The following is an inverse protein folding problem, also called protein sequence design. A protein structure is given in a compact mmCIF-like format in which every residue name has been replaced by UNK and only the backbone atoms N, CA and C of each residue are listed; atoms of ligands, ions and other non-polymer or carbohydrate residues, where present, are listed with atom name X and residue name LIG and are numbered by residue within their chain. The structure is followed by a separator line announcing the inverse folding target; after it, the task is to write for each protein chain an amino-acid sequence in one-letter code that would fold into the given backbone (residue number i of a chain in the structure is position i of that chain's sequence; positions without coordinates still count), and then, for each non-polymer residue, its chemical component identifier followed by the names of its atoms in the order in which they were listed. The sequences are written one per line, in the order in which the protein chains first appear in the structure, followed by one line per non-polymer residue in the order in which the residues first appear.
data_IF_651235720024
#
_entry.id   IF_651235720024
#
_cell.length_a   1.000
_cell.length_b   1.000
_cell.length_c   1.000
_cell.angle_alpha   90.00
_cell.angle_beta   90.00
_cell.angle_gamma   90.00
#
_symmetry.space_group_name_H-M   'P 1'
#
loop_
_entity.id
_entity.type
_entity.pdbx_description
1 polymer ?
#
# COMPACT_ATOMS: atom_id res chain seq x y z
N UNK A 1 1.29 8.89 16.19
CA UNK A 1 0.75 7.83 15.61
C UNK A 1 1.73 6.52 14.95
N UNK A 2 1.83 5.42 15.11
CA UNK A 2 2.27 4.76 14.38
C UNK A 2 2.07 4.04 13.19
N UNK A 3 3.00 4.08 12.45
CA UNK A 3 2.70 3.42 10.85
C UNK A 3 2.69 2.37 10.43
N UNK A 4 2.07 1.41 9.52
CA UNK A 4 2.52 0.24 9.41
C UNK A 4 2.00 0.11 7.88
N UNK A 5 2.82 -0.20 7.28
CA UNK A 5 2.73 -0.99 5.78
C UNK A 5 2.33 -2.29 5.93
N UNK A 6 1.43 -2.79 5.65
CA UNK A 6 1.22 -4.11 5.11
C UNK A 6 1.49 -4.42 3.73
N UNK A 7 2.87 -5.38 3.37
CA UNK A 7 3.08 -5.03 2.36
C UNK A 7 3.09 -6.98 1.89
N UNK A 8 2.76 -6.78 0.27
CA UNK A 8 2.84 -8.53 -0.03
C UNK A 8 1.93 -8.67 -1.42
N UNK A 9 2.35 -9.85 -1.92
CA UNK A 9 1.44 -10.00 -3.10
C UNK A 9 -0.30 -10.66 -3.16
N UNK A 10 -0.94 -10.71 -4.28
CA UNK A 10 -2.23 -11.25 -4.06
C UNK A 10 -2.53 -12.08 -3.26
N UNK A 11 -3.63 -12.45 -2.63
CA UNK A 11 -3.75 -13.38 -2.04
C UNK A 11 -2.83 -14.21 -1.04
N UNK A 12 -2.63 -13.00 -0.20
CA UNK A 12 -1.07 -13.35 1.03
C UNK A 12 -1.74 -12.94 2.54
N UNK A 13 -3.16 -12.85 2.30
CA UNK A 13 -4.22 -12.15 3.14
C UNK A 13 -3.65 -10.83 4.15
N UNK A 14 -3.28 -10.00 3.00
CA UNK A 14 -2.87 -8.96 3.30
C UNK A 14 -3.65 -7.69 3.70
N UNK A 15 -4.42 -8.02 2.76
CA UNK A 15 -6.08 -7.16 3.14
C UNK A 15 -6.73 -7.34 4.67
N UNK A 16 -6.77 -8.78 4.58
CA UNK A 16 -7.75 -9.59 5.93
C UNK A 16 -6.86 -8.61 7.16
N UNK A 17 -5.20 -8.94 6.96
CA UNK A 17 -4.56 -8.73 8.44
C UNK A 17 -4.85 -7.31 8.56
N UNK A 18 -4.39 -6.18 7.75
CA UNK A 18 -4.75 -4.66 7.52
C UNK A 18 -5.98 -4.65 8.55
N UNK A 19 -6.94 -5.22 8.10
CA UNK A 19 -8.58 -5.17 8.85
C UNK A 19 -8.71 -5.27 10.25
N UNK A 20 -7.80 -6.18 10.21
CA UNK A 20 -7.90 -7.39 11.39
C UNK A 20 -7.22 -6.61 12.63
N UNK A 21 -5.98 -5.94 11.95
CA UNK A 21 -5.25 -4.89 13.02
C UNK A 21 -5.84 -3.73 13.55
N UNK A 22 -6.29 -2.98 12.68
CA UNK A 22 -6.75 -2.12 12.68
C UNK A 22 -8.46 -2.38 13.66
N UNK A 23 -9.05 -3.14 13.59
CA UNK A 23 -10.47 -3.33 14.66
C UNK A 23 -9.35 -3.95 15.83
N UNK A 24 -8.61 -4.65 16.04
CA UNK A 24 -8.03 -5.18 17.49
C UNK A 24 -7.34 -3.98 18.10
N UNK A 25 -6.35 -2.93 17.38
CA UNK A 25 -5.92 -2.03 18.25
C UNK A 25 -6.70 -0.69 18.14
N UNK A 26 -7.80 -0.41 17.36
CA UNK A 26 -8.53 0.57 17.21
C UNK A 26 -7.52 1.89 16.30
N UNK A 27 -7.44 1.16 15.25
CA UNK A 27 -6.54 2.01 14.54
C UNK A 27 -7.31 2.22 12.92
N UNK A 28 -6.07 3.31 11.93
CA UNK A 28 -6.84 4.03 10.94
C UNK A 28 -6.88 2.95 9.40
N UNK A 29 -7.63 2.21 9.03
CA UNK A 29 -7.12 1.67 8.29
C UNK A 29 -6.95 1.95 6.66
N UNK A 30 -5.97 1.93 5.88
CA UNK A 30 -6.05 2.85 4.46
C UNK A 30 -6.09 1.41 3.44
N UNK A 31 -7.20 1.91 2.57
CA UNK A 31 -7.18 0.49 1.60
C UNK A 31 -6.04 1.24 0.39
N UNK A 32 -6.09 -0.31 -0.58
CA UNK A 32 -4.95 -0.21 -1.40
C UNK A 32 -5.98 0.35 -2.96
N UNK A 33 -5.73 1.54 -3.35
CA UNK A 33 -6.17 2.27 -4.02
C UNK A 33 -6.09 1.69 -5.17
N UNK A 34 -4.95 0.66 -5.59
CA UNK A 34 -4.58 -0.05 -7.17
C UNK A 34 -5.78 -0.96 -7.48
N UNK A 35 -6.23 -2.03 -5.91
CA UNK A 35 -7.08 -2.69 -6.33
C UNK A 35 -8.25 -1.96 -6.55
N UNK A 36 -8.96 -1.12 -6.04
CA UNK A 36 -10.26 -0.28 -6.41
C UNK A 36 -10.39 0.08 -7.80
N UNK A 37 -9.24 0.62 -8.50
CA UNK A 37 -8.80 0.56 -9.58
C UNK A 37 -9.05 -0.13 -10.46
N UNK A 38 -8.37 -1.50 -10.46
CA UNK A 38 -8.22 -2.77 -11.27
C UNK A 38 -9.83 -3.70 -11.21
N UNK A 39 -10.52 -3.06 -10.13
CA UNK A 39 -11.57 -3.97 -10.33
C UNK A 39 -12.26 -3.08 -11.08
N UNK A 40 -12.25 -2.09 -11.78
CA UNK A 40 -13.35 -1.12 -12.17
C UNK A 40 -12.49 -1.35 -13.73
N UNK A 41 -11.37 -1.55 -13.89
CA UNK A 41 -10.34 -1.27 -15.85
C UNK A 41 -9.64 -2.69 -15.55
N UNK A 42 -9.79 -3.68 -16.00
CA UNK A 42 -8.87 -4.68 -16.61
C UNK A 42 -7.73 -4.54 -16.77
N UNK A 43 -7.07 -3.60 -17.50
CA UNK A 43 -5.77 -3.22 -17.48
C UNK A 43 -5.06 -1.45 -17.20
N UNK A 44 -3.99 -1.77 -17.20
CA UNK A 44 -3.06 -0.48 -17.09
C UNK A 44 -2.19 -0.03 -17.84
N UNK A 45 -1.27 1.14 -17.22
CA UNK A 45 0.02 1.56 -17.97
C UNK A 45 1.02 2.10 -16.68
N UNK A 46 1.94 1.82 -17.66
CA UNK A 46 3.30 2.79 -16.72
C UNK A 46 2.49 4.01 -16.19
N UNK A 47 1.70 4.69 -17.07
CA UNK A 47 1.07 6.21 -16.14
C UNK A 47 0.25 6.16 -15.59
N UNK A 48 -0.78 4.97 -15.42
CA UNK A 48 -1.71 4.59 -14.21
C UNK A 48 -0.78 4.40 -12.94
N UNK A 49 0.44 3.94 -12.60
CA UNK A 49 1.54 3.82 -11.51
C UNK A 49 1.60 5.36 -10.89
N UNK A 50 1.78 6.16 -11.73
CA UNK A 50 1.85 7.67 -11.05
C UNK A 50 0.93 7.85 -10.48
N UNK A 51 -0.62 7.34 -11.37
CA UNK A 51 -1.71 7.57 -10.15
C UNK A 51 -1.69 6.93 -9.17
N UNK A 52 -1.40 5.83 -9.76
CA UNK A 52 -1.50 4.70 -8.31
C UNK A 52 -0.98 5.52 -6.83
N UNK A 53 0.66 5.90 -6.89
CA UNK A 53 1.17 5.91 -6.06
C UNK A 53 0.72 7.45 -6.02
N UNK A 54 0.56 8.48 -5.99
CA UNK A 54 -0.24 9.60 -5.71
C UNK A 54 -1.25 9.72 -4.88
N UNK A 55 -2.47 8.73 -5.42
CA UNK A 55 -3.82 8.60 -4.68
C UNK A 55 -3.57 7.49 -3.73
N UNK A 56 -2.51 7.23 -3.50
CA UNK A 56 -2.37 5.84 -2.13
C UNK A 56 -1.65 6.97 -0.75
N UNK A 57 -0.55 7.47 -1.69
CA UNK A 57 0.06 8.48 -0.52
C UNK A 57 -0.60 9.63 0.11
N UNK A 58 -1.91 10.02 -1.31
CA UNK A 58 -2.76 11.51 -0.52
C UNK A 58 -4.23 10.03 0.48
N UNK A 59 -3.90 9.31 0.48
CA UNK A 59 -4.72 8.05 1.28
C UNK A 59 -4.11 8.58 2.56
N UNK A 60 -2.98 7.98 2.39
CA UNK A 60 -2.27 7.75 3.61
C UNK A 60 -2.03 8.94 4.37
N UNK A 61 -1.65 10.08 3.78
CA UNK A 61 -1.52 11.41 4.14
C UNK A 61 -2.81 11.88 5.18
N UNK A 62 -3.96 11.75 4.81
CA UNK A 62 -5.40 11.64 5.04
C UNK A 62 -5.56 11.60 5.98
N UNK A 63 -5.26 10.27 6.04
CA UNK A 63 -4.98 8.88 7.29
C UNK A 63 -4.83 9.44 8.76
N UNK A 64 -3.28 10.14 7.94
CA UNK A 64 -2.57 10.44 9.13
C UNK A 64 -3.20 11.16 10.11
N UNK A 65 -3.68 11.51 9.64
CA UNK A 65 -4.67 13.04 10.69
C UNK A 65 -5.65 12.64 11.33
N UNK A 66 -5.80 11.55 11.64
CA UNK A 66 -6.58 10.84 12.44
C UNK A 66 -5.55 10.69 13.93
N UNK A 67 -6.77 10.77 14.83
CA UNK A 67 -6.32 10.98 16.41
C UNK A 67 -6.03 9.69 16.69
N UNK A 68 -5.75 8.06 16.05
CA UNK A 68 -5.68 6.94 16.01
C UNK A 68 -4.46 6.87 16.43
N UNK A 69 -4.18 6.13 17.51
CA UNK A 69 -2.61 5.77 17.77
C UNK A 69 -2.22 4.74 16.65
N UNK A 70 -2.73 3.87 16.03
CA UNK A 70 -1.69 3.29 14.85
C UNK A 70 -2.74 3.60 13.55
N UNK A 71 -2.04 3.39 12.10
CA UNK A 71 -2.26 3.23 11.36
C UNK A 71 -1.56 2.33 10.25
N UNK A 72 -2.73 1.32 9.51
CA UNK A 72 -2.50 0.52 8.78
C UNK A 72 -2.52 0.52 7.28
N UNK A 73 -1.66 0.81 6.64
CA UNK A 73 -1.94 0.88 5.22
C UNK A 73 -1.67 -0.40 4.34
N UNK A 74 -2.81 -1.07 3.42
CA UNK A 74 -2.61 -2.05 2.43
C UNK A 74 -1.76 -1.35 1.58
N UNK A 75 -0.90 -1.59 1.53
CA UNK A 75 0.32 -1.19 0.60
C UNK A 75 0.64 0.30 0.43
N UNK A 76 1.69 0.46 0.37
CA UNK A 76 2.28 1.99 0.37
C UNK A 76 3.40 2.12 -0.96
N UNK A 77 3.82 3.26 -1.25
CA UNK A 77 3.82 3.66 -2.21
C UNK A 77 5.60 2.84 -2.91
N UNK A 78 6.26 2.78 -1.87
CA UNK A 78 7.58 1.68 -2.23
C UNK A 78 6.87 0.56 -3.00
N UNK A 79 6.25 0.40 -2.59
CA UNK A 79 5.78 -0.97 -3.35
C UNK A 79 5.50 -1.07 -5.19
N UNK A 80 4.85 0.18 -4.90
CA UNK A 80 4.46 0.66 -6.20
C UNK A 80 5.76 1.03 -6.88
N UNK A 81 6.78 1.39 -6.90
CA UNK A 81 7.94 1.81 -7.08
C UNK A 81 8.27 0.27 -7.40
N UNK A 82 8.79 -0.58 -6.89
CA UNK A 82 9.27 -1.83 -6.73
C UNK A 82 8.54 -2.38 -8.50
N UNK A 83 7.19 -2.13 -8.00
CA UNK A 83 6.40 -2.72 -9.03
C UNK A 83 6.76 -2.04 -10.62
N UNK A 84 6.96 -0.68 -10.39
CA UNK A 84 7.36 -0.09 -11.56
C UNK A 84 8.28 -0.68 -12.35
N UNK A 85 9.45 -0.74 -11.74
CA UNK A 85 10.97 -1.50 -11.89
C UNK A 85 10.98 -2.73 -12.17
N UNK A 86 10.31 -3.70 -12.01
CA UNK A 86 10.14 -4.75 -12.02
C UNK A 86 9.15 -5.30 -13.46
N UNK A 87 7.92 -4.33 -13.49
CA UNK A 87 7.33 -4.44 -14.72
C UNK A 87 7.72 -3.94 -16.22
N UNK A 88 7.86 -2.51 -15.61
CA UNK A 88 8.22 -1.96 -16.66
C UNK A 88 9.64 -1.13 -17.13
N UNK A 89 10.78 -1.60 -16.07
CA UNK A 89 12.15 -1.47 -16.27
C UNK A 89 12.73 0.02 -16.10
N UNK A 90 11.35 0.74 -15.52
CA UNK A 90 11.70 2.15 -15.39
C UNK A 90 10.54 2.88 -13.90
N UNK A 91 11.32 4.00 -13.55
CA UNK A 91 10.72 4.73 -12.30
C UNK A 91 11.15 5.94 -12.39
N UNK A 92 9.55 7.02 -12.64
CA UNK A 92 9.14 8.11 -12.81
C UNK A 92 9.45 8.93 -11.26
N UNK A 93 10.08 10.25 -11.82
CA UNK A 93 10.64 10.69 -10.85
C UNK A 93 9.42 11.15 -9.70
N UNK A 94 7.98 11.33 -10.59
CA UNK A 94 7.17 11.63 -9.38
C UNK A 94 7.08 10.61 -7.93
N UNK A 95 6.84 9.08 -8.73
CA UNK A 95 7.21 8.14 -7.62
C UNK A 95 8.14 7.78 -6.88
N UNK A 96 9.20 7.79 -7.01
CA UNK A 96 10.72 8.06 -6.49
C UNK A 96 10.81 9.26 -5.30
N UNK A 97 9.91 10.57 -6.03
CA UNK A 97 10.10 11.46 -4.78
C UNK A 97 9.24 10.64 -3.55
N UNK A 98 7.74 10.72 -4.32
CA UNK A 98 6.97 10.06 -2.73
C UNK A 98 7.42 8.79 -2.09
N UNK A 99 8.16 7.86 -2.55
CA UNK A 99 8.61 7.18 -2.18
C UNK A 99 10.13 7.11 -1.09
N UNK A 100 10.43 8.18 -1.25
CA UNK A 100 11.53 8.79 -0.76
C UNK A 100 11.09 9.57 0.73
N UNK A 101 9.93 10.21 0.52
CA UNK A 101 8.94 11.00 1.63
C UNK A 101 8.67 9.78 2.51
N UNK A 102 8.49 9.04 2.10
CA UNK A 102 7.51 7.90 2.69
C UNK A 102 7.78 7.48 4.49
N UNK A 103 7.13 7.22 5.18
CA UNK A 103 8.25 7.26 6.80
C UNK A 103 6.83 6.76 7.49
N UNK A 104 7.13 5.10 7.22
CA UNK A 104 5.94 4.57 7.69
C UNK A 104 7.47 3.68 8.92
N UNK A 105 7.24 3.48 9.99
CA UNK A 105 7.72 3.01 11.28
C UNK A 105 7.96 1.20 10.72
N UNK A 106 7.28 0.70 10.54
CA UNK A 106 7.39 -0.16 10.12
C UNK A 106 6.71 -1.05 8.87
N UNK A 107 7.54 -1.74 8.34
CA UNK A 107 6.32 -2.70 7.29
C UNK A 107 6.51 -4.49 7.39
N UNK A 108 4.92 -4.76 7.59
CA UNK A 108 5.01 -6.36 7.72
C UNK A 108 4.81 -6.87 6.41
N UNK A 109 5.78 -7.77 6.11
CA UNK A 109 5.93 -8.74 4.81
C UNK A 109 4.70 -9.68 4.81
N UNK A 110 3.43 -10.10 3.78
CA UNK A 110 3.11 -11.30 3.96
C UNK A 110 3.60 -11.88 3.06
N UNK A 111 3.44 -13.46 3.46
CA UNK A 111 4.10 -14.47 1.85
C UNK A 111 2.64 -14.76 1.86
N UNK A 112 3.11 -15.19 0.02
CA UNK A 112 2.00 -15.58 -0.27
C UNK A 112 1.84 -17.01 -0.43
N UNK A 113 2.38 -18.17 -0.02
CA UNK A 113 2.44 -19.43 -0.68
C UNK A 113 2.30 -20.08 1.19
N UNK A 114 1.20 -19.59 1.70
CA UNK A 114 1.37 -20.30 3.58
C UNK A 114 0.63 -21.56 3.48
N UNK A 115 1.67 -22.76 3.71
CA UNK A 115 1.00 -24.04 3.82
C UNK A 115 0.05 -24.46 3.84
N UNK A 116 -1.11 -23.13 3.91
CA UNK A 116 -2.36 -24.45 4.33
C UNK A 116 -2.38 -25.49 3.98
N UNK A 117 -2.36 -26.45 4.99
CA UNK A 117 -2.11 -27.91 4.70
C UNK A 117 -3.25 -28.41 6.09
#
# INVERSE_FOLDING_TARGET
MKKISIVGPESSGKTTLAIFLSKILQGTYVNEYARDYLNKNETYTINDLDIFAFKQNQSINNASKTENNFLFADTSVIVIEIWSILKYKKLSKSIKELSEKENFDCYLLCKPDIPWK
#
